data_IF_531740059758
#
_entry.id   IF_531740059758
#
_cell.length_a   1.000
_cell.length_b   1.000
_cell.length_c   1.000
_cell.angle_alpha   90.00
_cell.angle_beta   90.00
_cell.angle_gamma   90.00
#
_symmetry.space_group_name_H-M   'P 1'
#
loop_
_entity.id
_entity.type
_entity.pdbx_description
1 polymer ?
#
# COMPACT_ATOMS: atom_id res chain seq x y z
N UNK A 1 18.63 7.77 0.32
CA UNK A 1 18.98 6.44 0.83
C UNK A 1 17.37 5.63 0.54
N UNK A 2 17.40 4.56 0.33
CA UNK A 2 16.17 3.97 0.08
C UNK A 2 15.05 3.82 1.45
N UNK A 3 13.81 4.31 0.87
CA UNK A 3 12.56 3.87 2.18
C UNK A 3 12.08 2.75 3.06
N UNK A 4 12.30 1.37 2.08
CA UNK A 4 12.40 0.70 2.27
C UNK A 4 13.75 -0.24 1.13
N UNK A 5 13.79 -1.11 1.69
CA UNK A 5 15.05 -2.50 1.45
C UNK A 5 14.60 -3.59 1.58
N UNK A 6 14.79 -4.48 0.93
CA UNK A 6 14.68 -5.88 0.98
C UNK A 6 16.07 -6.53 0.79
N UNK A 7 16.47 -7.73 1.44
CA UNK A 7 18.05 -8.83 1.14
C UNK A 7 17.22 -10.47 1.14
N UNK A 8 17.72 -10.53 -0.03
CA UNK A 8 17.10 -12.03 0.19
C UNK A 8 15.85 -12.64 0.36
N UNK A 9 14.64 -11.52 0.07
CA UNK A 9 13.55 -12.31 1.45
C UNK A 9 12.88 -13.07 0.83
N UNK A 10 13.00 -14.38 2.27
CA UNK A 10 11.77 -15.42 1.77
C UNK A 10 10.68 -15.48 2.72
N UNK A 11 9.53 -16.71 2.45
CA UNK A 11 8.84 -16.89 3.02
C UNK A 11 8.45 -18.07 2.67
N UNK A 12 8.21 -18.93 3.94
CA UNK A 12 7.62 -20.40 3.77
C UNK A 12 6.16 -20.11 4.79
N UNK A 13 4.95 -21.13 4.32
CA UNK A 13 4.21 -21.38 5.14
C UNK A 13 3.59 -22.71 5.26
N UNK A 14 3.53 -23.47 6.57
CA UNK A 14 3.90 -24.90 6.86
C UNK A 14 1.90 -24.98 6.74
N UNK A 15 1.71 -25.92 5.16
CA UNK A 15 -0.04 -26.13 5.44
C UNK A 15 -0.22 -27.84 5.35
N UNK A 16 -0.15 -27.99 7.34
CA UNK A 16 -0.46 -29.75 7.36
C UNK A 16 0.88 -29.88 7.04
N UNK A 17 1.53 -31.13 6.19
CA UNK A 17 2.51 -31.60 6.03
C UNK A 17 3.60 -31.26 4.95
N UNK A 18 2.68 -30.02 3.66
CA UNK A 18 3.61 -29.39 2.93
C UNK A 18 4.11 -28.34 3.57
N UNK A 19 5.14 -27.64 2.75
CA UNK A 19 5.66 -26.36 3.22
C UNK A 19 5.36 -25.35 1.33
N UNK A 20 5.04 -24.69 2.14
CA UNK A 20 4.73 -23.95 0.74
C UNK A 20 5.38 -22.46 0.55
N UNK A 21 6.35 -22.35 -0.56
CA UNK A 21 7.20 -21.27 -1.08
C UNK A 21 6.19 -20.07 -1.39
N UNK A 22 6.00 -19.08 -0.42
CA UNK A 22 4.99 -17.53 -0.92
C UNK A 22 6.48 -16.93 -1.72
N UNK A 23 7.81 -16.54 -1.02
CA UNK A 23 8.88 -15.63 -1.09
C UNK A 23 10.09 -16.60 -1.53
N UNK A 24 10.95 -16.22 -2.27
CA UNK A 24 12.13 -17.07 -2.91
C UNK A 24 13.02 -16.08 -3.02
N UNK A 25 13.34 -15.61 -2.04
CA UNK A 25 14.55 -14.94 -2.63
C UNK A 25 14.45 -13.28 -3.41
N UNK A 26 13.38 -12.15 -2.95
CA UNK A 26 13.15 -11.46 -3.57
C UNK A 26 13.93 -10.19 -2.65
N UNK A 27 14.54 -8.96 -3.23
CA UNK A 27 15.54 -8.14 -3.90
C UNK A 27 15.02 -7.09 -4.01
N UNK A 28 14.59 -5.88 -3.50
CA UNK A 28 14.51 -4.90 -3.94
C UNK A 28 14.41 -3.75 -3.37
N UNK A 29 14.58 -2.34 -4.12
CA UNK A 29 14.26 -1.28 -3.10
C UNK A 29 13.57 0.09 -3.63
N UNK A 30 13.05 1.24 -2.77
CA UNK A 30 12.21 1.58 -2.69
C UNK A 30 12.62 2.76 -2.54
N UNK A 31 12.75 4.63 -3.57
CA UNK A 31 13.26 5.36 -2.88
C UNK A 31 12.24 6.56 -2.55
N UNK A 32 12.45 7.37 -1.32
CA UNK A 32 11.73 8.03 -1.01
C UNK A 32 10.80 8.91 -2.21
N UNK A 33 9.65 8.74 -2.28
CA UNK A 33 8.91 9.92 -3.24
C UNK A 33 8.15 9.03 -4.63
N UNK A 34 8.90 7.24 -4.46
CA UNK A 34 8.53 6.46 -5.29
C UNK A 34 7.08 5.95 -5.35
N UNK A 35 6.43 5.79 -6.45
CA UNK A 35 5.19 5.23 -6.66
C UNK A 35 5.37 3.44 -7.40
N UNK A 36 5.31 2.93 -6.72
CA UNK A 36 5.50 1.35 -7.31
C UNK A 36 4.33 0.20 -7.37
N UNK A 37 4.65 -0.40 -8.50
CA UNK A 37 3.37 -1.24 -8.16
C UNK A 37 3.93 -2.81 -8.86
N UNK A 38 3.29 -3.55 -7.88
CA UNK A 38 3.93 -5.20 -7.79
C UNK A 38 2.44 -5.79 -8.17
N UNK A 39 2.67 -6.34 -9.62
CA UNK A 39 2.02 -6.95 -10.50
C UNK A 39 2.01 -8.59 -10.37
N UNK A 40 1.22 -9.37 -10.65
CA UNK A 40 1.30 -11.23 -10.90
C UNK A 40 -0.02 -11.46 -10.52
N UNK A 41 -0.31 -13.06 -11.14
CA UNK A 41 -1.36 -13.63 -10.66
C UNK A 41 -1.54 -13.84 -9.83
N UNK A 42 -2.90 -14.56 -9.17
CA UNK A 42 -3.16 -15.31 -7.59
C UNK A 42 -2.59 -15.88 -7.40
N UNK A 43 -1.65 -15.63 -5.91
CA UNK A 43 -1.26 -17.14 -5.51
C UNK A 43 0.57 -16.63 -5.61
N UNK A 44 0.87 -15.46 -6.47
CA UNK A 44 2.31 -15.09 -6.51
C UNK A 44 3.35 -14.50 -5.40
N UNK A 45 2.27 -14.65 -4.68
CA UNK A 45 3.10 -13.88 -3.03
C UNK A 45 3.06 -12.50 -3.21
N UNK A 46 2.28 -11.55 -3.93
CA UNK A 46 2.46 -10.19 -3.63
C UNK A 46 1.95 -9.71 -2.55
N UNK A 47 0.19 -10.23 -1.45
CA UNK A 47 0.31 -9.94 -0.05
C UNK A 47 0.65 -10.41 0.53
N UNK A 48 1.96 -11.68 0.40
CA UNK A 48 2.24 -11.94 1.37
C UNK A 48 4.01 -10.81 1.55
N UNK A 49 4.39 -10.86 -0.15
CA UNK A 49 5.39 -9.58 0.16
C UNK A 49 5.00 -7.90 0.97
N UNK A 50 3.73 -8.00 0.52
CA UNK A 50 3.00 -6.39 0.90
C UNK A 50 3.04 -6.57 3.09
N UNK A 51 2.67 -7.73 3.23
CA UNK A 51 2.75 -7.74 4.87
C UNK A 51 3.96 -8.30 5.64
N UNK A 52 5.09 -8.52 4.97
CA UNK A 52 6.38 -8.60 5.23
C UNK A 52 6.89 -7.21 5.03
N UNK A 53 6.53 -6.32 4.24
CA UNK A 53 6.95 -5.31 3.95
C UNK A 53 6.96 -4.43 5.12
N UNK A 54 5.31 -4.26 5.71
CA UNK A 54 4.65 -3.27 6.39
C UNK A 54 5.05 -4.22 7.92
N UNK A 55 5.89 -5.01 8.46
CA UNK A 55 6.01 -5.58 9.64
C UNK A 55 4.90 -6.17 10.20
N UNK A 56 3.50 -6.37 9.30
CA UNK A 56 2.47 -7.45 9.95
C UNK A 56 2.94 -8.41 9.93
N UNK A 57 4.03 -9.27 8.90
CA UNK A 57 4.49 -10.58 9.16
C UNK A 57 5.94 -11.14 9.38
N UNK A 58 6.23 -11.81 9.71
CA UNK A 58 8.26 -12.12 9.29
C UNK A 58 8.33 -13.01 8.42
N UNK A 59 10.10 -12.48 7.59
CA UNK A 59 10.29 -13.15 6.81
C UNK A 59 10.67 -14.59 7.53
N UNK A 60 10.90 -15.68 6.55
CA UNK A 60 11.92 -17.38 7.40
C UNK A 60 13.40 -16.84 7.18
N UNK A 61 13.38 -16.15 6.09
CA UNK A 61 14.95 -15.97 6.05
C UNK A 61 14.80 -14.47 4.95
N UNK A 62 16.14 -14.23 5.10
CA UNK A 62 16.45 -12.52 4.82
C UNK A 62 16.25 -11.51 5.49
N UNK A 63 15.71 -10.17 5.02
CA UNK A 63 15.57 -9.05 6.30
C UNK A 63 14.92 -7.78 4.93
N UNK A 64 13.76 -7.24 5.65
CA UNK A 64 13.02 -5.81 5.54
C UNK A 64 14.05 -4.41 6.26
N UNK A 65 14.45 -4.04 6.08
CA UNK A 65 14.82 -2.35 6.33
C UNK A 65 13.81 -1.29 5.84
N UNK A 66 12.92 -0.82 6.74
CA UNK A 66 12.08 -0.04 6.69
C UNK A 66 12.60 1.41 7.35
N UNK A 67 12.77 2.66 6.47
CA UNK A 67 12.67 3.82 7.64
C UNK A 67 13.84 4.02 8.17
N UNK A 68 14.93 3.11 7.57
CA UNK A 68 16.56 2.68 8.55
C UNK A 68 16.24 1.84 9.62
N UNK A 69 15.47 1.22 9.48
CA UNK A 69 15.30 -0.05 10.70
C UNK A 69 14.89 -1.17 9.93
N UNK A 70 16.01 -2.32 10.39
CA UNK A 70 15.80 -3.41 10.20
C UNK A 70 14.80 -4.47 10.58
N UNK A 71 13.38 -4.80 10.75
CA UNK A 71 12.57 -5.38 10.84
C UNK A 71 12.78 -6.66 11.73
N UNK A 72 13.39 -7.34 11.20
CA UNK A 72 13.59 -8.49 11.64
C UNK A 72 14.81 -8.49 12.66
N UNK A 73 15.07 -7.46 13.18
CA UNK A 73 16.01 -7.42 14.59
C UNK A 73 15.00 -6.48 15.68
N UNK A 74 14.25 -6.27 15.13
CA UNK A 74 13.21 -5.62 16.17
C UNK A 74 12.88 -6.37 17.02
N UNK A 75 12.59 -6.58 18.46
CA UNK A 75 11.27 -6.93 18.97
C UNK A 75 10.17 -6.68 18.84
N UNK A 76 9.13 -7.45 19.19
CA UNK A 76 7.35 -7.57 18.58
C UNK A 76 7.28 -6.01 18.99
N UNK A 77 7.41 -5.15 20.26
CA UNK A 77 7.20 -4.10 20.82
C UNK A 77 7.73 -2.93 20.11
N UNK A 78 8.89 -2.80 19.27
CA UNK A 78 9.34 -2.13 18.74
C UNK A 78 9.10 -1.86 17.36
N UNK A 79 8.97 -3.40 16.50
CA UNK A 79 8.37 -3.59 15.15
C UNK A 79 7.08 -3.45 15.31
N UNK A 80 6.32 -3.06 16.16
CA UNK A 80 4.62 -2.55 16.14
C UNK A 80 4.54 -1.02 16.44
N UNK A 81 5.56 -0.40 17.05
CA UNK A 81 6.35 1.07 17.49
C UNK A 81 6.32 1.31 15.66
N UNK A 82 8.01 0.64 14.80
CA UNK A 82 7.64 0.93 13.97
C UNK A 82 6.93 1.00 13.01
N UNK A 83 6.03 -0.12 12.31
CA UNK A 83 4.87 -0.74 11.80
C UNK A 83 4.32 0.84 12.03
N UNK A 84 3.69 1.37 13.40
CA UNK A 84 2.72 2.26 13.22
C UNK A 84 2.79 3.65 13.18
N UNK A 85 4.49 4.32 13.29
CA UNK A 85 5.14 5.21 13.10
C UNK A 85 5.13 5.13 11.39
N UNK A 86 5.58 4.18 10.75
CA UNK A 86 6.27 4.41 9.30
C UNK A 86 5.53 3.73 8.10
N UNK A 87 4.31 3.08 9.08
CA UNK A 87 3.04 2.82 7.52
C UNK A 87 1.64 3.06 7.71
N UNK A 88 1.28 3.17 6.42
CA UNK A 88 -0.37 3.47 6.26
C UNK A 88 -0.50 2.15 5.42
N UNK A 89 -1.55 1.47 5.64
CA UNK A 89 -2.01 0.55 5.00
C UNK A 89 -3.21 0.87 4.22
N UNK A 90 -3.78 0.88 2.95
CA UNK A 90 -5.16 0.32 2.46
C UNK A 90 -5.21 -0.62 1.93
N UNK A 91 -6.27 -1.42 2.29
CA UNK A 91 -6.96 -2.67 2.15
C UNK A 91 -7.67 -2.17 0.83
N UNK A 92 -8.12 -3.65 -0.13
CA UNK A 92 -9.23 -3.92 -0.47
C UNK A 92 -10.55 -3.50 0.05
N UNK A 93 -10.77 -4.53 1.26
CA UNK A 93 -11.80 -4.23 2.71
C UNK A 93 -11.58 -3.28 2.91
N UNK A 94 -12.26 -1.89 3.26
CA UNK A 94 -12.03 -0.69 4.09
C UNK A 94 -11.57 -0.97 5.56
N UNK A 95 -11.82 -1.62 6.45
CA UNK A 95 -11.58 -2.26 7.65
C UNK A 95 -11.95 -0.43 8.37
N UNK A 96 -12.86 -0.10 8.01
CA UNK A 96 -13.50 1.03 9.00
C UNK A 96 -14.07 0.40 9.97
N UNK A 97 -14.31 1.35 11.26
CA UNK A 97 -14.66 0.66 12.73
C UNK A 97 -16.10 1.63 12.10
N UNK A 98 -17.27 0.30 12.20
CA UNK A 98 -18.85 0.47 11.85
C UNK A 98 -19.56 1.94 12.74
N UNK A 99 -19.01 1.77 14.13
CA UNK A 99 -19.23 2.63 15.10
C UNK A 99 -18.80 3.76 15.11
N UNK A 100 -18.07 4.26 14.38
CA UNK A 100 -17.04 5.55 14.48
C UNK A 100 -17.57 6.22 13.31
N UNK A 101 -17.71 7.27 13.54
CA UNK A 101 -17.26 8.54 12.30
C UNK A 101 -16.06 7.98 11.15
N UNK A 102 -16.15 8.79 10.25
CA UNK A 102 -15.24 8.69 8.98
C UNK A 102 -14.16 10.11 9.63
N UNK A 103 -14.34 11.03 10.57
CA UNK A 103 -13.51 11.40 11.14
C UNK A 103 -12.53 10.77 11.79
N UNK A 104 -13.30 10.03 12.79
CA UNK A 104 -13.12 9.51 14.14
C UNK A 104 -12.08 8.28 13.42
N UNK A 105 -12.76 7.34 12.60
CA UNK A 105 -11.64 6.70 11.74
C UNK A 105 -10.40 7.06 11.23
N UNK A 106 -10.35 7.87 11.14
CA UNK A 106 -9.56 8.89 10.37
C UNK A 106 -8.09 9.50 11.53
N UNK A 107 -8.98 9.56 12.52
CA UNK A 107 -8.24 10.07 13.74
C UNK A 107 -7.60 9.00 14.46
N UNK A 108 -8.46 7.47 14.56
CA UNK A 108 -8.15 6.10 15.07
C UNK A 108 -6.34 6.24 15.29
N UNK A 109 -5.38 6.36 14.83
CA UNK A 109 -4.24 6.14 14.64
C UNK A 109 -3.47 6.69 15.75
N UNK A 110 -4.36 7.80 15.36
CA UNK A 110 -3.45 8.66 16.57
C UNK A 110 -3.84 7.94 17.84
N UNK A 111 -5.12 8.40 18.01
CA UNK A 111 -5.73 7.52 19.50
C UNK A 111 -4.85 6.59 20.18
N UNK A 112 -4.72 5.72 19.03
CA UNK A 112 -4.24 4.28 19.43
C UNK A 112 -2.43 4.21 19.74
N UNK A 113 -1.76 5.62 19.46
CA UNK A 113 -0.36 5.89 19.49
C UNK A 113 -0.39 6.47 21.13
N UNK A 114 -2.01 7.06 21.66
CA UNK A 114 -1.40 8.15 22.71
C UNK A 114 -1.61 9.52 22.43
N UNK A 115 -1.52 9.75 21.16
CA UNK A 115 -1.18 11.34 20.44
C UNK A 115 -2.97 12.16 20.80
N UNK A 116 -2.92 13.48 21.38
CA UNK A 116 -3.99 13.96 21.31
C UNK A 116 -4.51 14.73 20.05
N UNK A 117 -5.83 14.09 19.61
CA UNK A 117 -5.51 14.39 18.19
C UNK A 117 -6.03 15.46 17.91
N UNK A 118 -6.86 16.43 18.84
CA UNK A 118 -6.69 18.20 18.41
C UNK A 118 -5.65 18.85 18.19
N UNK A 119 -4.34 18.06 18.32
CA UNK A 119 -3.11 18.79 17.83
C UNK A 119 -2.97 19.09 16.29
N UNK A 120 -3.68 17.74 15.98
CA UNK A 120 -3.57 17.20 13.90
C UNK A 120 -4.67 18.08 13.37
N UNK A 121 -6.17 18.69 14.15
CA UNK A 121 -7.09 19.57 13.70
C UNK A 121 -6.76 19.70 12.13
N UNK A 122 -5.62 20.85 11.78
CA UNK A 122 -5.07 21.87 10.69
C UNK A 122 -5.01 20.50 9.40
N UNK A 123 -3.91 19.38 9.88
CA UNK A 123 -3.96 18.27 9.31
C UNK A 123 -4.87 17.25 8.70
N UNK A 124 -6.17 17.18 9.78
CA UNK A 124 -7.20 16.55 9.64
C UNK A 124 -7.80 17.30 8.44
N UNK A 125 -8.02 18.76 8.81
CA UNK A 125 -9.12 19.57 7.44
C UNK A 125 -8.22 19.89 5.89
N UNK A 126 -6.79 19.46 6.10
CA UNK A 126 -6.02 19.19 4.95
C UNK A 126 -6.51 18.04 4.39
N UNK A 127 -5.97 16.89 5.27
CA UNK A 127 -6.53 15.33 4.54
C UNK A 127 -7.96 15.66 4.05
N UNK A 128 -9.07 15.91 4.62
CA UNK A 128 -10.71 15.73 4.47
C UNK A 128 -10.59 16.37 2.90
N UNK A 129 -10.04 17.62 2.57
CA UNK A 129 -10.27 18.62 1.66
C UNK A 129 -9.62 17.34 0.21
N UNK A 130 -8.55 16.63 0.65
CA UNK A 130 -7.47 16.10 -0.44
C UNK A 130 -8.20 15.01 -0.62
N UNK A 131 -8.57 14.00 0.05
CA UNK A 131 -9.89 13.37 0.15
C UNK A 131 -11.45 13.45 -0.51
N UNK A 132 -11.53 14.78 -0.26
CA UNK A 132 -13.10 15.49 -0.57
C UNK A 132 -13.94 14.86 0.05
N UNK A 133 -13.95 14.58 1.45
CA UNK A 133 -14.81 14.34 2.42
C UNK A 133 -15.16 15.35 3.64
N UNK A 134 -14.93 16.95 3.57
CA UNK A 134 -15.41 17.65 4.34
C UNK A 134 -16.88 17.26 4.51
N UNK A 135 -17.54 17.63 3.75
CA UNK A 135 -19.31 17.58 4.09
C UNK A 135 -19.81 15.92 4.64
N UNK A 136 -18.83 14.91 4.62
CA UNK A 136 -18.99 13.37 5.31
C UNK A 136 -18.13 13.13 6.75
N UNK A 137 -17.54 14.15 7.54
CA UNK A 137 -16.40 13.87 8.20
C UNK A 137 -17.72 13.33 9.60
N UNK A 138 -18.45 13.61 9.56
CA UNK A 138 -19.49 13.25 10.55
C UNK A 138 -20.52 11.69 10.17
N UNK A 139 -20.61 11.34 8.93
CA UNK A 139 -20.97 10.18 8.51
C UNK A 139 -20.01 8.45 9.16
N UNK A 140 -21.23 7.78 9.52
CA UNK A 140 -20.37 6.72 9.93
C UNK A 140 -20.28 5.36 8.38
N UNK A 141 -19.57 4.44 8.19
CA UNK A 141 -19.11 3.60 7.09
C UNK A 141 -20.69 3.38 6.61
N UNK A 142 -22.40 2.96 7.15
CA UNK A 142 -23.14 2.49 6.78
C UNK A 142 -23.89 3.79 5.86
N UNK A 143 -23.44 5.20 5.97
CA UNK A 143 -23.75 6.33 5.52
C UNK A 143 -22.96 6.37 3.76
N UNK A 144 -22.14 5.91 4.08
CA UNK A 144 -20.72 6.29 2.71
C UNK A 144 -21.17 5.13 1.85
N UNK A 145 -20.48 5.42 0.34
CA UNK A 145 -20.21 4.23 -0.75
C UNK A 145 -19.22 4.01 -0.62
N UNK A 146 -19.25 3.05 -1.35
CA UNK A 146 -17.54 2.50 -0.88
C UNK A 146 -16.33 3.09 -1.52
N UNK A 147 -16.50 4.21 -2.47
CA UNK A 147 -15.11 4.91 -2.91
C UNK A 147 -15.34 6.01 -1.85
N UNK A 148 -16.13 6.48 -1.00
CA UNK A 148 -16.41 7.28 0.13
C UNK A 148 -15.52 6.66 1.19
N UNK A 149 -16.48 5.55 1.82
CA UNK A 149 -14.95 4.38 2.61
C UNK A 149 -13.27 4.16 2.21
N UNK A 150 -13.57 4.14 1.05
CA UNK A 150 -12.17 3.90 0.74
C UNK A 150 -11.02 4.93 0.36
N UNK A 151 -12.31 6.32 0.60
CA UNK A 151 -10.91 7.46 0.72
C UNK A 151 -11.11 7.99 2.32
N UNK A 152 -11.76 7.49 3.06
CA UNK A 152 -11.30 7.16 4.91
C UNK A 152 -10.37 6.58 5.31
N UNK A 153 -10.27 5.12 4.41
CA UNK A 153 -8.97 4.77 4.94
C UNK A 153 -7.87 5.43 4.09
N UNK A 154 -7.76 5.60 3.18
CA UNK A 154 -6.35 6.66 2.54
C UNK A 154 -6.08 7.58 3.34
N UNK A 155 -7.21 8.50 3.45
CA UNK A 155 -7.11 9.52 5.02
C UNK A 155 -6.37 9.10 6.29
N UNK A 156 -6.59 7.73 6.43
CA UNK A 156 -6.69 7.10 7.80
C UNK A 156 -5.09 6.72 7.82
N UNK A 157 -4.79 6.14 6.55
CA UNK A 157 -3.38 5.65 6.33
C UNK A 157 -2.18 6.89 6.57
N UNK A 158 -3.07 8.25 6.15
CA UNK A 158 -2.04 9.39 6.09
C UNK A 158 -1.75 10.10 7.14
N UNK A 159 -2.73 10.11 8.35
CA UNK A 159 -2.85 10.94 9.27
C UNK A 159 -1.62 10.99 10.12
N UNK A 160 -0.63 9.84 9.96
CA UNK A 160 0.08 9.59 10.68
C UNK A 160 1.84 9.79 10.16
N UNK A 161 1.40 10.68 9.12
CA UNK A 161 2.68 10.93 7.80
C UNK A 161 3.36 10.10 8.19
N UNK A 162 3.08 8.68 7.60
CA UNK A 162 3.73 7.39 7.46
C UNK A 162 5.37 7.58 6.36
N UNK A 163 6.11 7.10 6.61
CA UNK A 163 7.14 6.87 5.83
C UNK A 163 6.94 6.02 4.12
N UNK A 164 5.75 5.27 4.85
CA UNK A 164 5.35 4.45 3.25
C UNK A 164 3.67 4.43 3.41
N UNK A 165 3.05 4.03 2.22
CA UNK A 165 2.08 4.11 1.66
C UNK A 165 2.13 2.34 1.37
N UNK A 166 1.27 1.07 2.05
CA UNK A 166 1.26 0.35 1.46
C UNK A 166 -0.49 -0.07 1.32
N UNK A 167 -0.75 -0.10 -0.21
CA UNK A 167 -1.81 -0.54 -0.85
C UNK A 167 -2.21 -2.01 -1.49
N UNK A 168 -2.85 -2.46 -1.02
CA UNK A 168 -3.87 -4.07 -1.15
C UNK A 168 -4.90 -3.89 -1.73
N UNK A 169 -4.55 -3.98 -3.23
CA UNK A 169 -5.97 -4.33 -4.22
C UNK A 169 -7.12 -3.03 -3.74
N UNK A 170 -6.56 -1.67 -3.91
CA UNK A 170 -7.66 -0.50 -3.21
C UNK A 170 -8.70 -0.43 -4.35
N UNK A 171 -8.73 -0.41 -5.06
CA UNK A 171 -10.14 -0.95 -6.17
C UNK A 171 -10.65 -1.70 -6.46
N UNK A 172 -10.02 -3.25 -6.05
CA UNK A 172 -10.85 -4.75 -5.94
C UNK A 172 -12.41 -4.59 -5.92
N UNK A 173 -12.71 -3.78 -4.96
CA UNK A 173 -14.56 -3.83 -4.35
C UNK A 173 -15.32 -2.49 -5.06
N UNK A 174 -14.40 -2.03 -5.89
CA UNK A 174 -15.35 -0.63 -6.64
C UNK A 174 -15.20 -0.97 -7.69
N UNK A 175 -16.64 -0.13 -8.24
CA UNK A 175 -16.83 -0.22 -10.13
C UNK A 175 -15.64 0.38 -10.85
N UNK A 176 -15.34 0.47 -12.07
CA UNK A 176 -14.41 1.05 -12.56
C UNK A 176 -14.18 2.50 -12.99
N UNK A 177 -15.31 3.43 -12.63
CA UNK A 177 -15.56 4.93 -12.74
C UNK A 177 -14.93 4.98 -10.98
N UNK A 178 -15.52 4.92 -9.96
CA UNK A 178 -14.76 4.61 -8.39
C UNK A 178 -13.03 4.50 -8.38
N UNK A 179 -13.15 3.35 -8.77
CA UNK A 179 -11.76 2.91 -9.11
C UNK A 179 -10.60 3.64 -9.69
N UNK A 180 -11.25 4.44 -10.54
CA UNK A 180 -10.44 5.37 -11.22
C UNK A 180 -10.21 6.70 -10.67
N UNK A 181 -11.15 7.39 -10.13
CA UNK A 181 -11.11 8.06 -8.57
C UNK A 181 -10.31 7.66 -7.69
N UNK A 182 -10.10 6.93 -7.37
CA UNK A 182 -9.05 6.09 -6.16
C UNK A 182 -7.83 6.34 -6.21
N UNK A 183 -7.44 5.63 -7.99
CA UNK A 183 -6.24 5.65 -8.36
C UNK A 183 -5.88 7.02 -8.38
N UNK A 184 -6.73 8.38 -9.19
CA UNK A 184 -6.26 9.52 -9.66
C UNK A 184 -5.59 10.35 -7.95
N UNK A 185 -6.71 9.71 -6.83
CA UNK A 185 -6.17 10.31 -5.98
C UNK A 185 -4.86 9.58 -4.62
N UNK A 186 -4.58 8.91 -5.00
CA UNK A 186 -3.37 7.90 -4.66
C UNK A 186 -2.54 8.63 -5.49
N UNK A 187 -2.22 8.54 -6.79
CA UNK A 187 -1.17 9.44 -7.49
C UNK A 187 -0.90 10.89 -6.99
N UNK A 188 -2.19 11.26 -6.87
CA UNK A 188 -1.81 13.04 -6.42
C UNK A 188 -1.53 12.83 -5.09
N UNK A 189 -1.75 12.06 -3.90
CA UNK A 189 -0.99 11.78 -2.72
C UNK A 189 0.07 11.74 -2.84
N UNK A 190 1.01 10.87 -3.91
CA UNK A 190 2.27 10.42 -4.26
C UNK A 190 3.01 11.95 -4.35
N UNK A 191 2.63 12.32 -5.35
CA UNK A 191 3.17 13.65 -6.02
C UNK A 191 2.87 15.13 -5.02
N UNK A 192 1.85 15.43 -4.36
CA UNK A 192 1.59 16.67 -3.70
C UNK A 192 2.13 16.24 -2.24
N UNK A 193 2.27 15.27 -1.67
CA UNK A 193 3.21 15.04 -0.40
C UNK A 193 4.34 14.43 -0.53
N UNK A 194 4.70 13.95 -1.32
CA UNK A 194 5.99 13.39 -1.63
C UNK A 194 5.95 12.05 -1.32
N UNK A 195 4.54 11.11 -1.10
CA UNK A 195 4.59 10.05 -0.42
C UNK A 195 4.78 8.57 -1.11
N UNK A 196 5.73 7.63 -0.23
CA UNK A 196 6.25 6.45 -1.43
C UNK A 196 4.60 5.90 -1.11
N UNK A 197 4.79 5.02 -2.20
CA UNK A 197 3.68 4.58 -2.27
C UNK A 197 3.80 2.73 -3.29
N UNK A 198 3.35 1.80 -2.07
CA UNK A 198 3.41 0.47 -3.16
C UNK A 198 2.56 0.07 -3.25
N UNK A 199 1.81 -0.11 -3.76
CA UNK A 199 0.72 -0.94 -4.57
C UNK A 199 0.55 -2.24 -5.44
N UNK A 200 0.45 -3.14 -4.67
CA UNK A 200 -0.31 -4.52 -5.17
C UNK A 200 -1.41 -5.04 -5.57
N UNK A 201 -1.38 -5.09 -7.11
CA UNK A 201 -2.41 -5.15 -7.47
C UNK A 201 -2.30 -5.88 -8.97
N UNK A 202 -3.57 -6.82 -9.41
CA UNK A 202 -3.55 -7.50 -10.59
C UNK A 202 -4.18 -7.11 -11.73
N UNK A 203 -4.56 -5.53 -11.44
CA UNK A 203 -5.32 -4.79 -12.57
C UNK A 203 -4.31 -3.70 -13.19
N UNK A 204 -3.89 -4.11 -14.68
CA UNK A 204 -2.51 -3.49 -15.50
C UNK A 204 -3.17 -1.86 -15.94
N UNK A 205 -4.39 -1.68 -15.28
CA UNK A 205 -4.78 -0.09 -15.85
C UNK A 205 -4.46 0.98 -14.27
N UNK A 206 -4.50 0.01 -13.25
CA UNK A 206 -4.23 0.48 -11.72
C UNK A 206 -2.38 0.17 -11.49
N UNK A 207 -1.99 -0.29 -12.14
CA UNK A 207 -0.18 -0.30 -12.05
C UNK A 207 -0.11 0.57 -13.18
N UNK A 208 -0.51 1.19 -14.16
CA UNK A 208 -0.10 2.17 -14.95
C UNK A 208 0.24 3.30 -14.29
N UNK A 209 -0.56 3.82 -13.15
CA UNK A 209 -0.51 4.90 -12.16
C UNK A 209 0.87 4.99 -11.90
N UNK A 210 1.63 4.01 -11.47
CA UNK A 210 3.31 3.90 -11.08
C UNK A 210 3.96 4.41 -11.16
N UNK A 211 5.10 4.64 -11.41
CA UNK A 211 6.38 4.95 -11.68
C UNK A 211 7.38 3.74 -12.50
N UNK A 212 7.64 2.66 -11.87
CA UNK A 212 7.64 1.30 -11.85
C UNK A 212 6.94 0.38 -11.95
N UNK A 213 6.77 -0.75 -12.40
CA UNK A 213 6.18 -1.88 -11.89
C UNK A 213 7.03 -2.97 -11.67
N UNK A 214 7.18 -4.14 -10.87
CA UNK A 214 7.80 -5.42 -10.49
C UNK A 214 6.41 -6.57 -10.93
N UNK A 215 6.99 -7.22 -11.87
CA UNK A 215 6.66 -8.35 -11.99
C UNK A 215 6.42 -9.74 -11.19
N UNK A 216 5.97 -9.91 -10.18
CA UNK A 216 6.14 -11.38 -9.12
C UNK A 216 5.37 -12.70 -9.54
N UNK A 217 5.99 -13.70 -9.87
CA UNK A 217 5.59 -14.95 -10.51
C UNK A 217 6.25 -15.78 -8.94
N UNK A 218 5.38 -16.86 -8.38
CA UNK A 218 5.83 -18.25 -8.33
C UNK A 218 6.91 -17.62 -6.84
N UNK A 219 6.69 -16.29 -6.21
CA UNK A 219 7.52 -15.82 -5.22
C UNK A 219 8.62 -15.39 -5.46
N UNK A 220 9.05 -14.46 -6.99
CA UNK A 220 10.36 -14.28 -7.31
C UNK A 220 10.11 -13.09 -8.41
N UNK A 221 10.50 -12.18 -7.80
CA UNK A 221 10.83 -10.74 -9.30
C UNK A 221 11.05 -11.57 -10.61
N UNK A 222 10.21 -11.67 -11.74
CA UNK A 222 10.76 -12.27 -13.01
C UNK A 222 11.15 -10.91 -13.78
N UNK A 223 10.52 -9.86 -13.53
CA UNK A 223 10.82 -8.67 -14.41
C UNK A 223 10.36 -7.35 -13.60
N UNK A 224 11.25 -6.02 -14.17
CA UNK A 224 10.81 -4.73 -13.91
C UNK A 224 10.37 -4.00 -14.83
N UNK A 225 9.86 -3.26 -15.11
CA UNK A 225 9.19 -2.18 -16.25
C UNK A 225 8.79 -0.68 -15.51
N UNK A 226 10.12 0.17 -16.20
CA UNK A 226 10.31 1.57 -15.27
C UNK A 226 10.04 2.22 -17.33
N UNK A 227 9.21 2.88 -17.58
CA UNK A 227 8.36 3.62 -18.50
C UNK A 227 9.20 4.71 -18.08
N UNK A 228 9.36 5.63 -18.87
CA UNK A 228 9.64 7.19 -19.02
C UNK A 228 9.16 7.61 -18.21
N UNK A 229 9.13 8.74 -17.32
CA UNK A 229 8.14 9.73 -16.82
C UNK A 229 7.22 10.52 -17.12
N UNK A 230 7.66 11.22 -18.13
CA UNK A 230 6.57 12.02 -18.97
C UNK A 230 5.71 11.19 -19.91
N UNK A 231 5.34 9.45 -20.04
CA UNK A 231 4.92 8.62 -20.87
C UNK A 231 3.49 8.25 -20.23
N UNK A 232 2.31 8.66 -21.00
CA UNK A 232 0.98 8.87 -20.83
C UNK A 232 0.52 7.51 -20.53
N UNK A 233 -0.55 7.70 -19.53
CA UNK A 233 -1.09 6.52 -18.63
C UNK A 233 -1.44 5.24 -19.39
N UNK A 234 -2.30 6.19 -20.93
CA UNK A 234 -2.82 4.88 -21.89
C UNK A 234 -1.86 3.91 -22.54
N UNK A 235 -0.16 4.49 -22.40
CA UNK A 235 1.23 4.16 -23.34
C UNK A 235 1.84 3.48 -22.61
N UNK A 236 1.47 3.21 -20.85
CA UNK A 236 1.93 2.21 -19.65
C UNK A 236 1.16 1.29 -19.58
N UNK A 237 0.01 1.37 -19.53
CA UNK A 237 -0.94 0.46 -19.37
C UNK A 237 -0.33 -0.42 -20.99
N UNK A 238 -0.64 0.13 -21.94
CA UNK A 238 0.05 -1.03 -22.95
C UNK A 238 0.95 -1.54 -23.02
N UNK A 239 2.02 -1.20 -22.28
CA UNK A 239 3.76 -1.35 -22.34
C UNK A 239 3.15 -2.87 -21.05
N UNK A 240 2.45 -2.74 -20.28
CA UNK A 240 2.30 -3.71 -18.83
C UNK A 240 1.54 -4.57 -19.76
N UNK A 241 0.74 -4.33 -20.55
CA UNK A 241 -0.12 -5.51 -21.12
C UNK A 241 0.73 -6.63 -22.02
N UNK A 242 1.90 -5.59 -23.14
CA UNK A 242 2.69 -6.31 -23.85
C UNK A 242 3.53 -7.44 -22.81
N UNK A 243 4.26 -7.05 -21.49
CA UNK A 243 4.79 -7.54 -20.45
C UNK A 243 3.85 -9.06 -20.05
N UNK A 244 2.63 -8.52 -19.69
CA UNK A 244 2.10 -9.43 -19.28
C UNK A 244 1.91 -10.61 -20.19
N UNK A 245 1.35 -10.58 -21.46
CA UNK A 245 1.12 -11.52 -22.27
C UNK A 245 2.21 -11.89 -22.88
N UNK A 246 3.78 -11.89 -22.78
CA UNK A 246 5.12 -12.22 -22.94
C UNK A 246 5.15 -13.28 -21.76
N UNK A 247 4.89 -13.20 -20.36
CA UNK A 247 5.33 -13.48 -19.16
C UNK A 247 3.98 -14.61 -19.10
N UNK A 248 3.21 -14.58 -19.67
CA UNK A 248 1.93 -15.37 -19.58
C UNK A 248 0.86 -15.19 -17.78
N UNK A 249 0.82 -13.78 -17.76
CA UNK A 249 0.70 -13.47 -16.22
C UNK A 249 -0.60 -12.88 -16.14
#
# INVERSE_FOLDING_TARGET
MPVLKTNNLRKEYRMGDHLVMALDGVDFNVEKGEFIAIMGPSGSGKSTLLHLLGGLDSPSEGEVNLAGQTLSQLTEYQATLARRHNVGFVFQFFNLLPTLTAEENILLPLIIDGKNPKKYGDWLEELLSLVGLHDRKSHKPDQLSGGEQQRVAIARALITKPAILLADEPTGNLDSKTGTAIMELIRKTSQDLEQTVILVTHDPKAASYAQKVIFLRDGKIIQEYKPNGSMPIEDKLRGIMEIMQNLEV
#
